data_IF_226924913860
#
_entry.id   IF_226924913860
#
_cell.length_a   1.000
_cell.length_b   1.000
_cell.length_c   1.000
_cell.angle_alpha   90.00
_cell.angle_beta   90.00
_cell.angle_gamma   90.00
#
_symmetry.space_group_name_H-M   'P 1'
#
loop_
_entity.id
_entity.type
_entity.pdbx_description
1 polymer ?
#
# COMPACT_ATOMS: atom_id res chain seq x y z
N UNK A 1 10.70 0.11 12.59
CA UNK A 1 9.64 -0.80 11.62
C UNK A 1 8.85 -0.41 10.31
N UNK A 2 9.22 0.54 9.56
CA UNK A 2 8.24 0.89 8.41
C UNK A 2 7.51 0.42 7.17
N UNK A 3 6.20 0.53 7.81
CA UNK A 3 5.49 0.16 6.89
C UNK A 3 5.14 1.48 6.05
N UNK A 4 5.47 1.01 4.67
CA UNK A 4 4.69 1.98 3.20
C UNK A 4 3.30 1.05 2.78
N UNK A 5 2.33 2.11 2.78
CA UNK A 5 1.61 2.36 1.50
C UNK A 5 1.45 3.23 0.40
N UNK A 6 1.16 2.20 -0.49
CA UNK A 6 1.21 3.00 -2.04
C UNK A 6 0.26 3.12 -2.68
N UNK A 7 -0.32 4.23 -3.50
CA UNK A 7 -1.86 4.44 -3.55
C UNK A 7 -1.41 5.64 -4.75
N UNK A 8 -3.02 5.16 -5.57
CA UNK A 8 -2.55 6.08 -6.72
C UNK A 8 -3.83 6.85 -6.95
N UNK A 9 -4.52 7.43 -7.86
CA UNK A 9 -5.84 8.21 -8.12
C UNK A 9 -5.90 9.50 -7.46
N UNK A 10 -7.09 9.60 -6.43
CA UNK A 10 -7.19 10.11 -5.72
C UNK A 10 -7.19 9.70 -3.89
N UNK A 11 -6.18 8.84 -4.10
CA UNK A 11 -5.58 8.16 -2.41
C UNK A 11 -6.59 7.59 -1.47
N UNK A 12 -7.57 7.40 -2.04
CA UNK A 12 -8.73 6.57 -1.07
C UNK A 12 -8.47 5.94 -0.39
N UNK A 13 -7.84 4.52 -1.00
CA UNK A 13 -7.67 3.33 -0.46
C UNK A 13 -7.01 3.55 0.60
N UNK A 14 -5.65 4.70 -0.06
CA UNK A 14 -4.55 4.57 0.66
C UNK A 14 -4.97 5.57 2.13
N UNK A 15 -5.42 6.16 1.97
CA UNK A 15 -5.80 7.32 3.12
C UNK A 15 -6.49 6.34 4.50
N UNK A 16 -7.33 5.47 3.94
CA UNK A 16 -8.15 4.42 4.89
C UNK A 16 -7.53 3.61 5.50
N UNK A 17 -6.02 2.65 4.81
CA UNK A 17 -4.92 2.25 5.14
C UNK A 17 -4.56 2.92 6.14
N UNK A 18 -4.11 4.26 5.69
CA UNK A 18 -3.03 5.07 6.74
C UNK A 18 -4.02 5.12 7.98
N UNK A 19 -4.77 6.08 7.64
CA UNK A 19 -5.66 5.71 8.98
C UNK A 19 -6.42 4.30 10.01
N UNK A 20 -6.04 3.44 9.29
CA UNK A 20 -5.99 2.42 10.32
C UNK A 20 -5.20 1.71 10.53
N UNK A 21 -3.90 1.90 9.78
CA UNK A 21 -2.82 1.71 10.31
C UNK A 21 -1.61 2.68 11.55
N UNK A 22 -2.46 3.68 11.73
CA UNK A 22 -2.64 4.69 12.77
C UNK A 22 -3.60 4.10 14.16
N UNK A 23 -4.42 3.58 13.49
CA UNK A 23 -5.65 3.30 15.11
C UNK A 23 -4.97 1.89 15.37
N UNK A 24 -4.19 1.06 14.84
CA UNK A 24 -3.74 0.15 14.76
C UNK A 24 -2.57 -0.39 15.43
N UNK A 25 -2.11 0.10 14.90
CA UNK A 25 -0.42 0.16 15.10
C UNK A 25 0.79 0.83 16.48
N UNK A 26 1.61 0.19 16.72
CA UNK A 26 1.95 1.40 17.96
C UNK A 26 3.46 2.48 17.64
N UNK A 27 3.25 3.26 18.08
CA UNK A 27 4.40 4.51 18.02
C UNK A 27 5.55 4.29 17.13
N UNK A 28 5.75 2.68 16.86
CA UNK A 28 7.24 2.14 17.04
C UNK A 28 7.35 2.35 15.38
N UNK A 29 5.91 1.92 14.59
CA UNK A 29 5.97 1.48 13.38
C UNK A 29 5.64 2.87 12.63
N UNK A 30 6.53 3.19 11.93
CA UNK A 30 6.55 4.43 10.84
C UNK A 30 6.29 4.29 9.44
N UNK A 31 5.36 4.87 9.16
CA UNK A 31 4.04 5.03 8.15
C UNK A 31 4.60 6.03 6.66
N UNK A 32 5.35 5.18 5.78
CA UNK A 32 5.56 6.28 5.12
C UNK A 32 4.67 5.69 3.88
N UNK A 33 3.97 6.78 2.98
CA UNK A 33 3.04 6.73 2.01
C UNK A 33 3.47 7.31 0.79
N UNK A 34 3.09 6.64 -0.14
CA UNK A 34 4.02 6.71 -1.44
C UNK A 34 2.64 6.82 -2.51
N UNK A 35 2.50 7.71 -3.50
CA UNK A 35 1.51 8.03 -4.16
C UNK A 35 2.60 8.32 -5.65
N UNK A 36 1.12 7.20 -6.60
CA UNK A 36 1.92 7.83 -7.84
C UNK A 36 1.56 8.96 -8.71
N UNK A 37 0.57 9.75 -7.85
CA UNK A 37 0.80 11.23 -7.88
C UNK A 37 0.47 11.87 -6.77
N UNK A 38 0.70 13.07 -6.85
CA UNK A 38 0.80 14.33 -5.66
C UNK A 38 -0.30 14.17 -4.93
N UNK A 39 -1.72 13.65 -5.15
CA UNK A 39 -2.90 14.29 -4.70
C UNK A 39 -2.85 13.48 -4.07
N UNK A 40 -2.91 12.34 -4.42
CA UNK A 40 -2.68 10.55 -3.66
C UNK A 40 -1.67 10.48 -2.30
N UNK A 41 -0.41 11.48 -2.54
CA UNK A 41 0.15 11.26 -1.47
C UNK A 41 -0.12 12.64 -0.48
N UNK A 42 -0.71 13.52 -1.34
CA UNK A 42 -1.47 14.70 -0.13
C UNK A 42 -2.64 13.96 0.73
N UNK A 43 -3.26 12.86 0.24
CA UNK A 43 -4.59 12.58 0.96
C UNK A 43 -3.98 11.61 1.77
N UNK A 44 -3.11 10.80 1.61
CA UNK A 44 -2.19 10.11 3.01
C UNK A 44 -2.01 10.59 3.74
N UNK A 45 -0.98 11.56 3.37
CA UNK A 45 -0.62 12.83 4.48
C UNK A 45 -1.98 13.91 5.54
N UNK A 46 -2.79 13.41 4.92
CA UNK A 46 -3.59 14.31 6.06
C UNK A 46 -4.06 12.85 6.57
N UNK A 47 -4.34 11.66 6.39
CA UNK A 47 -4.84 10.85 7.25
C UNK A 47 -3.29 10.24 8.19
N UNK A 48 -2.56 10.45 7.95
CA UNK A 48 -1.52 10.73 9.44
C UNK A 48 -0.41 10.02 8.82
N UNK A 49 -0.01 9.75 7.96
CA UNK A 49 1.39 9.28 7.14
C UNK A 49 2.67 10.07 7.73
N UNK A 50 3.34 9.63 7.97
CA UNK A 50 4.77 10.34 8.68
C UNK A 50 5.14 10.85 7.87
N UNK A 51 5.80 10.20 6.66
CA UNK A 51 6.95 10.64 5.42
C UNK A 51 5.30 10.32 4.25
N UNK A 52 5.48 11.01 3.24
CA UNK A 52 5.31 10.84 2.02
C UNK A 52 6.04 11.77 1.15
N UNK A 53 5.66 10.96 0.05
CA UNK A 53 6.37 10.99 -1.40
C UNK A 53 5.90 10.58 -2.83
N UNK A 54 6.08 11.00 -3.84
CA UNK A 54 4.87 10.83 -5.15
C UNK A 54 5.65 10.73 -6.33
N UNK A 55 5.51 9.73 -7.14
CA UNK A 55 6.08 10.02 -8.35
C UNK A 55 6.85 8.97 -8.17
N UNK A 56 7.40 8.40 -9.47
CA UNK A 56 7.80 6.79 -10.39
C UNK A 56 8.99 7.08 -9.85
N UNK A 57 10.27 8.16 -9.16
CA UNK A 57 11.24 8.23 -8.79
C UNK A 57 11.18 7.96 -7.50
N UNK A 58 10.52 8.59 -6.73
CA UNK A 58 10.44 8.66 -5.22
C UNK A 58 10.07 6.93 -4.85
N UNK A 59 8.76 6.43 -5.52
CA UNK A 59 8.33 5.27 -5.27
C UNK A 59 9.68 3.79 -5.43
N UNK A 60 10.78 4.16 -6.32
CA UNK A 60 11.69 3.17 -6.77
C UNK A 60 12.78 3.75 -5.82
N UNK A 61 13.13 4.66 -5.62
CA UNK A 61 13.65 5.28 -4.12
C UNK A 61 13.48 4.91 -2.74
N UNK A 62 12.00 5.07 -2.28
CA UNK A 62 11.27 4.48 -0.91
C UNK A 62 11.16 3.15 -0.62
N UNK A 63 10.54 2.18 -1.79
CA UNK A 63 10.21 1.32 -1.86
C UNK A 63 11.21 -0.14 -1.03
N UNK A 64 12.54 0.06 -1.42
CA UNK A 64 13.20 -0.42 -0.98
C UNK A 64 13.82 -0.10 0.89
N UNK A 65 13.15 0.61 0.85
CA UNK A 65 13.29 0.88 2.61
C UNK A 65 12.61 0.44 3.57
N UNK A 66 11.35 -0.25 3.36
CA UNK A 66 10.16 -0.89 3.88
C UNK A 66 10.20 -1.96 4.13
N UNK A 67 9.75 -2.38 5.22
CA UNK A 67 9.88 -3.61 5.93
C UNK A 67 8.63 -4.16 5.69
N UNK A 68 7.67 -3.68 5.09
CA UNK A 68 5.83 -4.25 5.07
C UNK A 68 5.44 -3.28 4.07
N UNK A 69 5.01 -3.88 2.81
CA UNK A 69 4.09 -2.86 1.98
C UNK A 69 2.98 -3.68 1.42
N UNK A 70 1.92 -2.19 1.85
CA UNK A 70 0.52 -2.12 1.93
C UNK A 70 -0.08 -1.48 0.57
N UNK A 71 -0.52 -2.40 -0.01
CA UNK A 71 -1.18 -1.36 -1.56
C UNK A 71 -2.29 -2.46 -1.89
N UNK A 72 -3.30 -2.18 -3.10
CA UNK A 72 -4.29 -2.68 -4.15
C UNK A 72 -2.84 -3.86 -4.62
N UNK A 73 -3.85 -4.72 -4.69
CA UNK A 73 -3.23 -5.62 -6.15
C UNK A 73 -2.88 -4.94 -7.42
N UNK A 74 -3.46 -3.91 -7.69
CA UNK A 74 -3.29 -3.25 -8.92
C UNK A 74 -2.13 -2.40 -8.96
N UNK A 75 -1.57 -1.81 -8.16
CA UNK A 75 0.05 -1.46 -7.96
C UNK A 75 0.89 -2.70 -8.37
N UNK A 76 0.77 -3.75 -8.58
CA UNK A 76 1.73 -4.64 -9.31
C UNK A 76 1.03 -5.11 -10.53
N UNK A 77 0.21 -4.45 -11.33
CA UNK A 77 -0.40 -4.30 -12.41
C UNK A 77 -0.13 -3.52 -13.54
N UNK A 78 0.89 -3.29 -14.06
CA UNK A 78 1.23 -2.61 -15.22
C UNK A 78 0.52 -2.13 -16.22
N UNK A 79 0.06 -0.51 -16.51
CA UNK A 79 -1.64 -0.58 -16.77
C UNK A 79 -2.49 0.29 -16.13
N UNK A 80 -2.35 -0.37 -14.81
CA UNK A 80 -3.77 -0.34 -13.89
C UNK A 80 -3.94 1.44 -13.37
N UNK A 81 -5.25 1.42 -12.99
CA UNK A 81 -5.19 2.95 -12.86
C UNK A 81 -5.27 3.94 -13.83
N UNK A 82 -5.54 3.98 -15.24
CA UNK A 82 -5.65 4.37 -16.13
C UNK A 82 -4.23 4.58 -16.48
N UNK A 83 -2.88 3.93 -16.59
CA UNK A 83 -2.00 3.98 -16.52
C UNK A 83 -1.09 4.44 -15.70
N UNK A 84 -1.01 5.23 -14.52
CA UNK A 84 -1.00 5.75 -13.32
C UNK A 84 0.19 4.36 -12.72
N UNK A 85 -0.26 2.94 -12.85
CA UNK A 85 1.04 2.29 -12.95
C UNK A 85 2.01 1.78 -14.05
N UNK A 86 2.76 2.27 -13.53
CA UNK A 86 3.79 2.21 -14.96
C UNK A 86 4.55 0.66 -14.38
N UNK A 87 4.97 0.28 -15.19
CA UNK A 87 5.71 -0.92 -15.15
C UNK A 87 6.98 -0.93 -14.21
N UNK A 88 7.66 -0.14 -14.13
CA UNK A 88 8.80 1.02 -13.01
C UNK A 88 8.08 0.42 -11.96
N UNK A 89 6.93 1.05 -11.51
CA UNK A 89 5.99 1.18 -10.14
C UNK A 89 5.92 -0.28 -9.90
N UNK A 90 5.57 -1.42 -10.65
CA UNK A 90 4.82 -2.24 -10.23
C UNK A 90 6.51 -3.29 -9.81
N UNK A 91 7.12 -3.48 -10.87
CA UNK A 91 8.57 -3.54 -10.72
C UNK A 91 9.46 -3.35 -9.12
N UNK A 92 9.36 -2.13 -9.17
CA UNK A 92 10.50 -1.84 -7.94
C UNK A 92 9.38 -2.41 -6.30
N UNK A 93 7.79 -2.77 -6.68
CA UNK A 93 7.21 -3.34 -5.46
C UNK A 93 7.53 -4.75 -5.38
N UNK A 94 7.58 -4.79 -6.37
CA UNK A 94 7.59 -6.80 -6.98
C UNK A 94 9.25 -7.14 -6.49
N UNK A 95 10.21 -6.56 -6.67
CA UNK A 95 11.26 -7.04 -6.72
C UNK A 95 12.00 -6.34 -5.09
N UNK A 96 11.24 -5.92 -4.28
CA UNK A 96 11.25 -5.26 -2.93
C UNK A 96 11.46 -6.83 -2.03
N UNK A 97 12.26 -6.63 -0.95
CA UNK A 97 12.56 -7.60 -0.10
C UNK A 97 11.27 -7.59 0.99
N UNK A 98 10.74 -6.56 0.84
CA UNK A 98 9.30 -6.27 2.33
C UNK A 98 8.24 -7.79 2.26
N UNK A 99 7.77 -7.61 3.07
CA UNK A 99 6.30 -8.30 2.90
C UNK A 99 5.75 -7.64 2.46
N UNK A 100 4.28 -8.06 1.32
CA UNK A 100 4.07 -7.20 0.69
C UNK A 100 2.74 -8.11 0.75
N UNK A 101 1.66 -6.62 1.57
CA UNK A 101 -0.11 -7.17 2.10
C UNK A 101 -0.19 -6.57 0.80
N UNK A 102 -1.17 -7.50 0.07
CA UNK A 102 -2.28 -6.34 -0.96
C UNK A 102 -3.44 -6.57 -1.04
N UNK A 103 -4.26 -5.78 -1.05
CA UNK A 103 -5.78 -5.96 -1.12
C UNK A 103 -6.67 -6.36 -2.75
N UNK A 104 -6.76 -7.56 -2.80
CA UNK A 104 -7.59 -8.22 -4.36
C UNK A 104 -9.16 -7.04 -4.76
N UNK A 105 -8.32 -6.06 -5.37
CA UNK A 105 -9.10 -4.67 -5.71
C UNK A 105 -9.81 -4.99 -7.37
N UNK A 106 -10.84 -5.39 -7.57
CA UNK A 106 -11.38 -5.33 -8.85
C UNK A 106 -12.10 -4.24 -9.76
N UNK A 107 -11.47 -3.66 -10.03
CA UNK A 107 -11.78 -2.19 -10.65
C UNK A 107 -11.37 -2.32 -11.97
N UNK A 108 -10.91 -3.22 -12.38
CA UNK A 108 -10.44 -3.81 -13.88
C UNK A 108 -10.84 -4.87 -14.27
N UNK A 109 -11.26 -5.66 -15.41
CA UNK A 109 -11.74 -6.66 -16.20
C UNK A 109 -10.92 -7.90 -15.47
N UNK A 110 -10.47 -8.16 -14.51
CA UNK A 110 -9.87 -8.99 -13.54
C UNK A 110 -10.69 -9.53 -12.28
N UNK A 111 -10.92 -10.71 -12.44
CA UNK A 111 -11.62 -11.59 -11.39
C UNK A 111 -10.83 -12.41 -10.66
N UNK A 112 -10.59 -12.25 -8.80
CA UNK A 112 -9.88 -12.76 -8.19
C UNK A 112 -10.00 -14.15 -7.69
N UNK A 113 -9.84 -15.06 -8.43
CA UNK A 113 -10.52 -16.88 -7.22
C UNK A 113 -11.02 -16.72 -6.14
N UNK A 114 -11.92 -16.82 -5.42
CA UNK A 114 -11.80 -16.76 -3.86
C UNK A 114 -12.20 -15.24 -2.59
N UNK A 115 -12.21 -14.42 -3.85
CA UNK A 115 -12.47 -12.86 -3.13
C UNK A 115 -13.86 -12.27 -3.34
N UNK A 116 -14.70 -13.05 -4.09
CA UNK A 116 -15.94 -13.07 -4.19
C UNK A 116 -17.01 -12.77 -3.31
N UNK A 117 -17.84 -11.61 -3.18
CA UNK A 117 -18.97 -10.98 -1.63
C UNK A 117 -18.20 -10.93 -1.02
N UNK A 118 -17.08 -10.38 -0.71
CA UNK A 118 -16.08 -9.34 0.33
C UNK A 118 -16.47 -8.04 0.03
N UNK A 119 -16.65 -7.80 1.09
CA UNK A 119 -16.92 -5.78 0.97
C UNK A 119 -15.84 -5.21 1.53
N UNK A 120 -15.30 -4.01 1.08
CA UNK A 120 -14.03 -3.45 0.81
C UNK A 120 -13.87 -3.35 2.60
N UNK A 121 -14.85 -2.67 3.37
CA UNK A 121 -14.51 -2.75 4.77
C UNK A 121 -13.58 -3.96 5.17
N UNK A 122 -14.66 -5.24 4.48
CA UNK A 122 -13.94 -6.57 5.38
C UNK A 122 -12.66 -6.73 5.09
N UNK A 123 -12.32 -6.30 3.63
CA UNK A 123 -10.99 -6.49 3.08
C UNK A 123 -9.97 -5.56 3.75
N UNK A 124 -10.02 -4.38 4.35
CA UNK A 124 -9.18 -3.68 4.79
C UNK A 124 -9.31 -4.02 6.17
N UNK A 125 -10.48 -4.64 7.19
CA UNK A 125 -9.78 -5.37 8.18
C UNK A 125 -8.67 -6.47 8.31
N UNK A 126 -9.02 -7.37 7.28
CA UNK A 126 -7.90 -8.19 6.95
C UNK A 126 -6.57 -7.76 6.78
N UNK A 127 -6.55 -6.73 5.72
CA UNK A 127 -5.47 -6.50 5.14
C UNK A 127 -5.09 -5.74 6.66
N UNK A 128 -5.18 -4.91 7.48
CA UNK A 128 -4.65 -4.79 8.43
C UNK A 128 -4.07 -5.96 9.48
N UNK A 129 -5.16 -6.61 9.86
CA UNK A 129 -4.91 -7.60 10.73
C UNK A 129 -3.50 -8.46 10.37
N UNK A 130 -3.59 -8.59 8.83
CA UNK A 130 -2.46 -9.40 8.48
C UNK A 130 -0.70 -8.38 7.99
N UNK A 131 -1.03 -7.29 8.16
CA UNK A 131 0.17 -6.38 8.33
C UNK A 131 0.75 -6.64 9.45
N UNK A 132 0.02 -6.92 10.71
CA UNK A 132 0.12 -6.69 12.25
C UNK A 132 0.78 -8.03 12.34
N UNK A 133 0.70 -9.07 11.62
CA UNK A 133 1.07 -10.36 11.85
C UNK A 133 2.39 -10.48 10.72
N UNK A 134 2.67 -9.81 9.63
CA UNK A 134 3.85 -9.13 8.77
C UNK A 134 5.13 -8.67 10.23
N UNK A 135 4.60 -7.62 10.77
CA UNK A 135 5.27 -6.75 11.46
C UNK A 135 5.97 -7.80 12.72
N UNK A 136 4.90 -8.15 13.41
CA UNK A 136 5.73 -9.31 14.49
C UNK A 136 6.83 -10.39 13.95
N UNK A 137 6.48 -10.98 12.65
CA UNK A 137 7.28 -11.60 12.19
C UNK A 137 8.51 -11.20 11.83
N UNK A 138 8.52 -10.21 11.31
CA UNK A 138 9.81 -9.40 11.09
C UNK A 138 10.83 -9.01 11.83
N UNK A 139 9.64 -8.36 13.27
CA UNK A 139 10.57 -8.22 14.54
C UNK A 139 11.21 -9.29 15.44
N UNK A 140 10.73 -10.48 14.91
CA UNK A 140 11.07 -11.46 15.53
C UNK A 140 12.50 -12.13 15.21
N UNK A 141 12.83 -11.75 13.72
CA UNK A 141 13.71 -12.00 12.93
C UNK A 141 15.11 -12.02 13.35
#
# INVERSE_FOLDING_TARGET
MRVCVIDGRGGGLGSRLVTGLRETLNLDCHILALGTNLAAANAMREAGAEQVASGVEAISKMVPTADVIVASLNMVLPGAMLGEVTPEVAKAILEAKAKKVLLPLNRIQVEIVGTGGRTMDTLIDECLSRVRVAIQATCRA
#
